data_IF_661683321107
#
_entry.id   IF_661683321107
#
_cell.length_a   1.000
_cell.length_b   1.000
_cell.length_c   1.000
_cell.angle_alpha   90.00
_cell.angle_beta   90.00
_cell.angle_gamma   90.00
#
_symmetry.space_group_name_H-M   'P 1'
#
loop_
_entity.id
_entity.type
_entity.pdbx_description
1 polymer ?
#
# COMPACT_ATOMS: atom_id res chain seq x y z
N UNK A 1 -24.48 -53.33 14.95
CA UNK A 1 -22.69 -53.30 14.54
C UNK A 1 -22.18 -52.79 13.17
N UNK A 2 -23.20 -53.34 12.75
CA UNK A 2 -22.63 -52.26 10.76
C UNK A 2 -22.82 -50.95 10.56
N UNK A 3 -23.81 -50.25 11.83
CA UNK A 3 -23.95 -49.24 11.30
C UNK A 3 -22.67 -48.24 12.26
N UNK A 4 -22.48 -48.78 13.34
CA UNK A 4 -20.61 -48.53 14.20
C UNK A 4 -19.58 -48.08 12.88
N UNK A 5 -19.64 -49.20 12.49
CA UNK A 5 -18.59 -48.99 11.22
C UNK A 5 -18.77 -48.51 10.01
N UNK A 6 -20.05 -48.02 9.73
CA UNK A 6 -20.15 -47.08 8.61
C UNK A 6 -20.32 -45.88 9.03
N UNK A 7 -20.59 -45.20 10.23
CA UNK A 7 -20.21 -43.85 11.03
C UNK A 7 -18.51 -43.48 11.21
N UNK A 8 -18.00 -44.88 11.96
CA UNK A 8 -16.69 -44.83 11.66
C UNK A 8 -15.74 -44.64 10.45
N UNK A 9 -16.28 -45.17 9.47
CA UNK A 9 -15.79 -45.14 7.88
C UNK A 9 -16.14 -43.26 7.86
N UNK A 10 -17.18 -42.50 7.75
CA UNK A 10 -17.66 -41.90 7.06
C UNK A 10 -16.90 -40.71 8.31
N UNK A 11 -17.06 -40.66 9.53
CA UNK A 11 -16.26 -40.13 10.44
C UNK A 11 -14.67 -39.86 9.54
N UNK A 12 -13.74 -40.94 9.39
CA UNK A 12 -12.89 -41.04 8.90
C UNK A 12 -12.41 -40.25 7.83
N UNK A 13 -13.68 -40.38 6.54
CA UNK A 13 -13.47 -39.61 5.31
C UNK A 13 -13.79 -37.98 5.56
N UNK A 14 -14.31 -37.87 6.78
CA UNK A 14 -14.45 -36.27 7.06
C UNK A 14 -13.38 -35.63 7.78
N UNK A 15 -12.87 -36.19 8.42
CA UNK A 15 -11.22 -35.81 9.35
C UNK A 15 -10.13 -35.58 8.24
N UNK A 16 -9.90 -36.78 7.15
CA UNK A 16 -9.29 -36.94 5.92
C UNK A 16 -9.27 -35.64 5.04
N UNK A 17 -10.56 -35.44 4.90
CA UNK A 17 -11.20 -34.22 4.40
C UNK A 17 -10.94 -32.78 4.83
N UNK A 18 -11.09 -32.92 6.01
CA UNK A 18 -10.51 -31.73 7.32
C UNK A 18 -9.34 -31.42 7.21
N UNK A 19 -8.25 -32.44 7.22
CA UNK A 19 -7.03 -31.98 7.22
C UNK A 19 -6.80 -31.89 5.79
N UNK A 20 -7.04 -32.48 4.86
CA UNK A 20 -6.59 -32.29 3.25
C UNK A 20 -6.93 -30.30 3.08
N UNK A 21 -7.70 -30.19 3.30
CA UNK A 21 -8.17 -28.53 3.82
C UNK A 21 -7.49 -27.61 4.64
N UNK A 22 -7.16 -28.21 5.94
CA UNK A 22 -6.20 -27.46 6.16
C UNK A 22 -4.73 -27.41 5.89
N UNK A 23 -4.65 -28.57 5.55
CA UNK A 23 -2.87 -28.76 4.66
C UNK A 23 -2.88 -27.77 3.61
N UNK A 24 -4.00 -27.72 2.49
CA UNK A 24 -3.77 -26.95 1.34
C UNK A 24 -4.21 -25.22 1.99
N UNK A 25 -4.85 -24.75 2.98
CA UNK A 25 -4.87 -23.78 3.59
C UNK A 25 -3.77 -22.88 3.88
N UNK A 26 -2.87 -23.17 4.10
CA UNK A 26 -1.79 -22.21 4.14
C UNK A 26 -0.55 -22.09 3.07
N UNK A 27 -0.29 -21.02 3.03
CA UNK A 27 0.53 -20.32 2.10
C UNK A 27 2.05 -21.06 2.20
N UNK A 28 2.62 -20.99 1.10
CA UNK A 28 4.03 -21.83 0.99
C UNK A 28 5.00 -22.24 1.77
N UNK A 29 5.34 -20.57 2.07
CA UNK A 29 6.21 -20.16 3.72
C UNK A 29 5.52 -20.54 4.81
N UNK A 30 4.58 -19.84 4.96
CA UNK A 30 4.09 -19.96 6.39
C UNK A 30 4.18 -21.54 6.59
N UNK A 31 3.56 -22.53 6.30
CA UNK A 31 3.29 -23.71 5.96
C UNK A 31 4.24 -24.66 6.29
N UNK A 32 5.82 -23.69 5.91
CA UNK A 32 6.67 -24.53 5.92
C UNK A 32 7.34 -24.24 7.15
N UNK A 33 7.27 -22.82 7.52
CA UNK A 33 7.95 -22.32 8.91
C UNK A 33 7.27 -22.89 10.25
N UNK A 34 5.93 -23.13 9.98
CA UNK A 34 5.51 -23.71 11.12
C UNK A 34 5.25 -25.29 10.89
N UNK A 35 5.78 -26.16 10.03
CA UNK A 35 6.62 -27.40 10.66
C UNK A 35 7.67 -27.68 11.09
N UNK A 36 8.62 -26.41 10.47
CA UNK A 36 9.60 -26.94 10.71
C UNK A 36 10.16 -26.32 12.42
N UNK A 37 8.83 -25.56 12.47
CA UNK A 37 9.16 -24.86 14.23
C UNK A 37 8.34 -25.77 15.55
N UNK A 38 8.08 -27.03 14.85
CA UNK A 38 7.31 -28.27 15.27
C UNK A 38 8.09 -29.07 15.63
N UNK A 39 9.35 -29.05 14.90
CA UNK A 39 10.33 -30.60 14.60
C UNK A 39 11.30 -30.58 15.99
N UNK A 40 11.20 -29.40 16.72
CA UNK A 40 12.49 -29.56 17.41
C UNK A 40 14.01 -29.66 17.63
N UNK A 41 14.25 -29.68 16.03
CA UNK A 41 15.60 -29.81 16.15
C UNK A 41 16.54 -28.50 16.48
N UNK A 42 18.02 -29.29 16.99
CA UNK A 42 19.10 -28.67 17.49
C UNK A 42 19.65 -27.35 16.82
N UNK A 43 19.23 -26.33 17.03
CA UNK A 43 19.52 -25.13 16.43
C UNK A 43 21.61 -24.81 17.14
N UNK A 44 22.24 -25.08 16.10
CA UNK A 44 23.98 -24.39 15.76
C UNK A 44 23.90 -23.49 15.08
N UNK A 45 23.11 -22.88 14.58
CA UNK A 45 22.94 -21.80 14.05
C UNK A 45 22.70 -20.40 14.68
N UNK A 46 22.78 -19.44 14.33
CA UNK A 46 22.12 -17.51 14.65
C UNK A 46 20.92 -18.00 14.69
N UNK A 47 19.91 -17.24 15.34
CA UNK A 47 20.51 -16.33 16.29
C UNK A 47 20.63 -16.95 17.80
N UNK A 48 21.36 -16.12 18.23
CA UNK A 48 22.24 -16.41 19.46
C UNK A 48 20.99 -17.03 20.36
N UNK A 49 19.48 -16.60 20.96
CA UNK A 49 18.32 -17.28 21.56
C UNK A 49 17.92 -19.02 21.18
N UNK A 50 18.56 -19.13 20.35
CA UNK A 50 18.52 -20.67 20.45
C UNK A 50 16.94 -21.07 20.35
N UNK A 51 16.36 -20.92 19.33
CA UNK A 51 14.54 -21.34 19.92
C UNK A 51 13.94 -20.28 21.40
N UNK A 52 14.18 -19.65 21.73
CA UNK A 52 14.28 -18.86 22.79
C UNK A 52 14.65 -19.71 24.31
N UNK A 53 15.61 -20.74 24.37
CA UNK A 53 16.31 -21.15 25.59
C UNK A 53 16.86 -20.34 26.24
N UNK A 54 17.88 -19.11 25.67
CA UNK A 54 18.42 -18.35 26.12
C UNK A 54 17.78 -17.65 27.16
N UNK A 55 16.74 -16.79 26.47
CA UNK A 55 15.48 -16.00 27.58
C UNK A 55 14.97 -16.75 28.52
N UNK A 56 15.15 -17.92 28.51
CA UNK A 56 14.54 -18.81 29.87
C UNK A 56 16.01 -18.81 31.10
N UNK A 57 16.89 -18.13 30.81
CA UNK A 57 18.01 -18.58 31.71
C UNK A 57 18.24 -17.07 32.50
N UNK A 58 17.32 -16.32 32.81
CA UNK A 58 16.91 -14.71 33.20
C UNK A 58 15.87 -14.84 33.74
N UNK A 59 15.26 -13.93 34.84
CA UNK A 59 13.75 -13.74 35.02
C UNK A 59 13.41 -12.76 33.89
N UNK A 60 14.50 -11.58 33.21
CA UNK A 60 13.71 -10.40 32.66
C UNK A 60 13.69 -11.23 31.30
N UNK A 61 14.23 -12.34 30.68
CA UNK A 61 14.39 -13.07 29.61
C UNK A 61 13.22 -13.90 29.52
N UNK A 62 12.86 -14.49 30.72
CA UNK A 62 11.55 -15.46 31.44
C UNK A 62 10.38 -14.59 30.73
N UNK A 63 10.02 -13.39 31.26
CA UNK A 63 9.07 -13.11 31.42
C UNK A 63 8.81 -12.25 29.79
N UNK A 64 10.11 -11.84 28.99
CA UNK A 64 9.91 -11.67 27.84
C UNK A 64 9.35 -12.47 26.76
N UNK A 65 9.80 -14.15 27.18
CA UNK A 65 9.69 -15.42 26.48
C UNK A 65 8.27 -15.48 26.57
N UNK A 66 7.57 -15.48 27.84
CA UNK A 66 6.45 -15.84 28.53
C UNK A 66 4.90 -15.11 27.95
N UNK A 67 5.55 -13.67 27.59
CA UNK A 67 4.92 -12.64 27.05
C UNK A 67 3.87 -13.06 25.04
N UNK A 68 5.68 -13.37 24.59
CA UNK A 68 5.85 -13.81 23.14
C UNK A 68 5.59 -15.15 22.65
N UNK A 69 5.48 -16.17 23.69
CA UNK A 69 5.21 -17.12 23.56
C UNK A 69 6.54 -17.81 22.64
N UNK A 70 6.80 -19.06 22.54
CA UNK A 70 7.74 -20.14 22.12
C UNK A 70 7.43 -20.30 20.68
N UNK A 71 6.64 -20.08 19.94
CA UNK A 71 6.44 -20.05 18.24
C UNK A 71 7.04 -18.55 17.87
N UNK A 72 6.85 -17.49 18.65
CA UNK A 72 8.02 -16.31 18.11
C UNK A 72 9.79 -16.68 17.88
N UNK A 73 10.16 -17.51 18.53
CA UNK A 73 11.40 -17.48 18.85
C UNK A 73 11.67 -18.89 18.03
N UNK A 74 11.06 -19.62 17.94
CA UNK A 74 11.30 -20.95 17.39
C UNK A 74 10.88 -20.72 15.37
N UNK A 75 10.57 -19.70 15.43
CA UNK A 75 9.88 -18.98 13.79
C UNK A 75 11.12 -18.16 13.46
N UNK A 76 11.73 -17.58 14.31
CA UNK A 76 12.42 -16.72 14.23
C UNK A 76 14.35 -17.83 14.03
N UNK A 77 14.70 -17.62 12.81
CA UNK A 77 15.80 -18.39 12.25
C UNK A 77 16.49 -17.77 11.34
N UNK A 78 17.61 -18.96 11.11
CA UNK A 78 18.50 -18.01 10.24
C UNK A 78 18.30 -18.58 8.40
N UNK A 79 18.77 -17.85 7.53
CA UNK A 79 19.20 -18.55 6.16
C UNK A 79 19.92 -19.80 6.02
N UNK A 80 20.90 -20.28 7.17
CA UNK A 80 21.52 -21.35 7.88
C UNK A 80 20.34 -22.86 7.38
N UNK A 81 19.22 -22.58 7.30
CA UNK A 81 17.76 -23.64 6.97
C UNK A 81 17.76 -23.62 5.90
N UNK A 82 18.18 -24.20 5.22
CA UNK A 82 18.06 -24.74 4.13
C UNK A 82 16.92 -25.15 3.12
N UNK A 83 16.24 -25.72 4.29
CA UNK A 83 14.28 -26.32 3.99
C UNK A 83 13.62 -24.93 3.72
N UNK A 84 13.77 -23.80 4.58
CA UNK A 84 13.55 -22.88 4.40
C UNK A 84 13.02 -21.80 3.01
N UNK A 85 14.43 -22.26 2.36
CA UNK A 85 15.06 -21.19 1.34
C UNK A 85 16.01 -20.05 1.57
N UNK A 86 15.63 -18.99 0.80
CA UNK A 86 16.68 -18.16 1.05
C UNK A 86 15.92 -16.66 0.17
N UNK A 87 15.69 -15.43 1.46
CA UNK A 87 15.23 -14.40 0.66
C UNK A 87 16.19 -13.72 -0.05
N UNK A 88 18.05 -14.04 -0.02
CA UNK A 88 18.76 -13.69 -0.76
C UNK A 88 18.85 -13.73 -2.28
N UNK A 89 18.31 -15.31 -2.36
CA UNK A 89 18.48 -15.93 -3.26
C UNK A 89 17.35 -15.88 -4.36
N UNK A 90 15.60 -15.61 -3.54
CA UNK A 90 14.41 -15.83 -3.67
C UNK A 90 13.94 -17.62 -4.11
N UNK A 91 14.41 -18.34 -3.02
CA UNK A 91 14.67 -19.66 -3.56
C UNK A 91 13.67 -20.55 -2.41
N UNK A 92 13.59 -21.81 -3.12
CA UNK A 92 12.33 -22.96 -1.86
C UNK A 92 11.15 -22.12 -1.34
N UNK A 93 10.68 -22.41 -0.31
CA UNK A 93 9.62 -22.11 0.06
C UNK A 93 9.21 -20.19 0.44
N UNK A 94 10.43 -19.70 0.23
CA UNK A 94 10.34 -18.21 0.13
C UNK A 94 10.03 -18.16 -1.07
N UNK A 95 10.63 -18.62 -2.42
CA UNK A 95 10.37 -18.08 -3.61
C UNK A 95 8.83 -18.98 -4.10
N UNK A 96 8.82 -19.80 -3.48
CA UNK A 96 7.20 -20.33 -4.02
C UNK A 96 6.54 -19.39 -3.55
N UNK A 97 6.11 -18.32 -2.19
CA UNK A 97 5.68 -17.61 -2.12
C UNK A 97 5.53 -16.60 -2.52
N UNK A 98 6.36 -16.02 -3.01
CA UNK A 98 6.71 -14.70 -3.94
C UNK A 98 6.21 -15.25 -5.31
N UNK A 99 5.92 -16.17 -5.81
CA UNK A 99 4.95 -16.61 -6.90
C UNK A 99 3.95 -16.73 -6.71
N UNK A 100 2.99 -17.24 -5.36
CA UNK A 100 2.21 -16.96 -4.90
C UNK A 100 1.38 -15.59 -5.08
N UNK A 101 2.49 -14.72 -4.51
CA UNK A 101 1.62 -13.26 -3.82
C UNK A 101 1.93 -12.64 -5.36
N UNK A 102 2.81 -12.61 -6.24
CA UNK A 102 2.55 -12.49 -7.54
C UNK A 102 1.61 -12.57 -8.66
N UNK A 103 1.07 -13.82 -8.42
CA UNK A 103 -0.58 -14.13 -9.25
C UNK A 103 -1.51 -13.62 -8.42
N UNK A 104 -1.76 -13.47 -6.75
CA UNK A 104 -2.57 -13.12 -6.50
C UNK A 104 -2.90 -11.20 -6.53
N UNK A 105 -1.66 -10.65 -6.39
CA UNK A 105 -1.71 -9.44 -6.61
C UNK A 105 -1.29 -8.87 -8.52
N UNK A 106 -1.37 -10.28 -9.02
CA UNK A 106 -1.57 -9.64 -10.66
C UNK A 106 -0.41 -8.92 -11.15
N UNK A 107 0.60 -9.70 -10.79
CA UNK A 107 2.35 -9.29 -10.73
C UNK A 107 2.92 -10.03 -11.63
N UNK A 108 4.13 -10.08 -12.54
CA UNK A 108 4.92 -10.56 -13.46
C UNK A 108 5.67 -11.41 -12.34
N UNK A 109 6.34 -10.70 -11.62
CA UNK A 109 6.80 -10.98 -10.08
C UNK A 109 6.75 -10.10 -8.97
N UNK A 110 7.01 -10.56 -7.66
CA UNK A 110 6.77 -10.08 -6.63
C UNK A 110 7.94 -10.41 -5.77
N UNK A 111 8.61 -9.21 -4.72
CA UNK A 111 9.41 -9.74 -3.78
C UNK A 111 9.23 -9.72 -2.24
N UNK A 112 9.28 -10.61 -1.35
CA UNK A 112 9.19 -10.35 0.40
C UNK A 112 10.19 -8.96 0.30
N UNK A 113 9.62 -7.90 1.23
CA UNK A 113 10.87 -6.90 1.75
C UNK A 113 10.37 -6.97 3.58
N UNK A 114 11.04 -7.47 4.41
CA UNK A 114 11.36 -7.40 5.35
C UNK A 114 12.08 -6.12 6.13
N UNK A 115 12.00 -4.95 5.68
CA UNK A 115 12.61 -3.84 6.05
C UNK A 115 12.02 -2.25 5.98
N UNK A 116 10.73 -2.92 5.23
CA UNK A 116 9.52 -1.45 5.02
C UNK A 116 9.60 -1.54 3.61
N UNK A 117 8.50 -0.45 3.05
CA UNK A 117 8.37 0.01 2.06
C UNK A 117 9.90 0.92 2.00
N UNK A 118 10.17 1.37 2.58
CA UNK A 118 11.24 2.57 2.54
C UNK A 118 12.66 1.95 1.82
N UNK A 119 12.82 0.37 2.29
CA UNK A 119 13.63 -0.40 1.35
C UNK A 119 13.33 -0.93 0.10
N UNK A 120 11.63 -1.02 -0.02
CA UNK A 120 11.05 -1.53 -1.56
C UNK A 120 11.45 -0.31 -2.47
N UNK A 121 11.38 1.02 -2.15
CA UNK A 121 11.39 2.41 -2.99
C UNK A 121 12.73 2.46 -2.99
N UNK A 122 13.91 2.63 -2.15
CA UNK A 122 15.54 2.19 -2.29
C UNK A 122 15.38 0.94 -3.30
N UNK A 123 15.45 0.20 -3.38
CA UNK A 123 15.67 -1.03 -4.17
C UNK A 123 15.14 -0.66 -5.83
N UNK A 124 14.01 -0.87 -6.10
CA UNK A 124 13.34 0.01 -7.25
C UNK A 124 13.84 1.28 -7.44
N UNK A 125 14.47 1.72 -6.87
CA UNK A 125 14.93 3.24 -7.34
C UNK A 125 16.42 3.12 -8.23
N UNK A 126 17.10 2.34 -6.96
CA UNK A 126 18.83 1.94 -7.48
C UNK A 126 18.90 0.95 -8.46
N UNK A 127 18.03 -0.10 -8.97
CA UNK A 127 17.83 -0.79 -10.00
C UNK A 127 17.33 0.02 -11.00
N UNK A 128 17.08 0.45 -11.29
CA UNK A 128 16.75 1.79 -12.51
C UNK A 128 17.48 2.52 -12.87
N UNK A 129 18.06 3.69 -11.36
CA UNK A 129 18.80 4.62 -12.18
C UNK A 129 20.12 5.02 -11.23
N UNK A 130 20.71 5.41 -12.38
CA UNK A 130 22.34 5.31 -11.52
C UNK A 130 22.62 6.89 -11.82
N UNK A 131 24.08 7.17 -11.39
CA UNK A 131 24.78 8.06 -11.30
C UNK A 131 24.33 9.07 -12.21
N UNK A 132 23.96 10.56 -12.22
CA UNK A 132 24.07 11.60 -13.48
C UNK A 132 22.70 10.91 -14.13
N UNK A 133 21.24 10.06 -14.08
CA UNK A 133 20.54 10.10 -15.02
C UNK A 133 19.38 11.22 -14.09
N UNK A 134 18.37 11.17 -15.21
CA UNK A 134 17.36 12.09 -14.72
C UNK A 134 16.29 11.12 -14.35
N UNK A 135 15.38 11.72 -13.13
CA UNK A 135 14.39 10.46 -12.68
C UNK A 135 13.55 11.69 -12.89
N UNK A 136 12.30 11.52 -12.92
CA UNK A 136 10.57 12.43 -12.67
C UNK A 136 9.98 12.10 -11.50
N UNK A 137 9.80 12.63 -10.75
CA UNK A 137 10.00 12.20 -8.90
C UNK A 137 8.39 13.57 -8.90
N UNK A 138 7.93 12.85 -8.35
CA UNK A 138 6.56 13.76 -7.57
C UNK A 138 6.98 14.01 -6.31
N UNK A 139 6.83 15.65 -6.47
CA UNK A 139 6.71 16.60 -5.38
C UNK A 139 6.70 15.82 -3.71
N UNK A 140 5.50 15.11 -4.16
CA UNK A 140 4.65 14.35 -2.76
C UNK A 140 5.17 13.03 -2.43
N UNK A 141 6.75 12.47 -2.96
CA UNK A 141 7.05 11.25 -2.97
C UNK A 141 7.98 11.40 -1.34
N UNK A 142 7.64 9.63 -0.47
CA UNK A 142 8.26 9.74 0.36
C UNK A 142 9.71 9.66 0.73
N UNK A 143 9.92 10.55 2.15
CA UNK A 143 11.77 10.38 2.14
C UNK A 143 12.72 9.66 1.31
N UNK A 144 12.56 8.14 1.44
CA UNK A 144 12.59 6.90 1.27
C UNK A 144 13.42 7.27 -0.49
N UNK A 145 12.84 7.79 -1.36
CA UNK A 145 12.74 8.23 -2.36
C UNK A 145 13.83 9.26 -2.54
N UNK A 146 14.01 10.08 -1.65
CA UNK A 146 14.63 11.59 -2.02
C UNK A 146 16.77 10.89 -1.31
N UNK A 147 16.47 9.85 -0.17
CA UNK A 147 17.14 9.02 -0.05
C UNK A 147 17.71 8.23 -1.03
N UNK A 148 16.54 7.71 -1.96
CA UNK A 148 17.66 6.89 -2.94
C UNK A 148 17.78 7.55 -4.33
N UNK A 149 17.65 8.89 -4.27
CA UNK A 149 18.49 10.21 -5.49
C UNK A 149 20.05 10.20 -4.89
N UNK A 150 19.69 10.63 -3.59
CA UNK A 150 20.96 11.03 -2.90
C UNK A 150 22.10 9.69 -3.29
N UNK A 151 21.39 8.70 -2.84
CA UNK A 151 22.21 7.33 -2.82
C UNK A 151 22.91 7.22 -3.81
N UNK A 152 22.28 7.15 -5.30
CA UNK A 152 22.44 6.84 -6.56
C UNK A 152 23.35 7.57 -6.91
N UNK A 153 23.24 9.48 -6.68
CA UNK A 153 23.82 10.32 -7.41
C UNK A 153 22.35 10.64 -8.50
N UNK A 154 21.33 10.18 -8.61
CA UNK A 154 20.56 11.35 -9.81
C UNK A 154 20.07 11.89 -9.60
N UNK A 155 19.54 12.90 -10.97
CA UNK A 155 19.08 14.51 -10.91
C UNK A 155 17.53 14.14 -10.65
N UNK A 156 16.90 14.73 -9.93
CA UNK A 156 15.65 14.97 -9.84
C UNK A 156 14.70 15.90 -10.60
N UNK A 157 13.98 15.77 -11.33
CA UNK A 157 13.32 16.37 -11.80
C UNK A 157 11.58 16.25 -11.44
N UNK A 158 11.31 17.33 -10.45
CA UNK A 158 10.09 17.15 -9.69
C UNK A 158 8.42 17.40 -10.58
N UNK A 159 7.72 16.91 -10.75
CA UNK A 159 6.22 17.05 -10.89
C UNK A 159 5.47 17.42 -9.51
N UNK A 160 5.05 18.49 -9.63
CA UNK A 160 4.28 19.09 -8.88
C UNK A 160 2.97 19.39 -8.46
N UNK A 161 2.13 18.60 -7.50
CA UNK A 161 1.00 18.17 -7.56
C UNK A 161 0.47 19.93 -6.67
N UNK A 162 -1.00 19.63 -7.03
CA UNK A 162 -1.89 21.09 -6.45
C UNK A 162 -1.77 20.59 -4.82
N UNK A 163 -2.43 21.64 -4.44
CA UNK A 163 -2.83 21.91 -2.92
C UNK A 163 -4.06 23.01 -3.13
N UNK A 164 -4.97 22.19 -2.04
CA UNK A 164 -6.06 22.86 -1.49
C UNK A 164 -6.55 23.72 -0.32
N UNK A 165 -7.58 24.27 0.05
CA UNK A 165 -6.85 25.56 0.97
C UNK A 165 -6.67 24.55 2.70
N UNK A 166 -7.18 23.57 2.65
CA UNK A 166 -7.16 22.73 3.99
C UNK A 166 -5.78 21.96 4.28
N UNK A 167 -4.86 22.70 2.66
CA UNK A 167 -3.10 22.19 2.75
C UNK A 167 -2.91 20.41 2.24
N UNK A 168 -4.43 19.91 1.92
CA UNK A 168 -4.16 18.45 1.47
C UNK A 168 -3.41 19.01 0.60
N UNK A 169 -2.64 17.54 0.02
CA UNK A 169 -1.80 17.35 -1.60
C UNK A 169 -2.89 16.55 -2.05
N UNK A 170 -2.88 17.23 -3.47
CA UNK A 170 -3.99 17.74 -4.48
C UNK A 170 -3.49 16.60 -5.59
N UNK A 171 -3.19 16.79 -6.64
CA UNK A 171 -3.02 15.38 -7.67
C UNK A 171 -2.16 16.13 -8.56
N UNK A 172 -1.13 15.93 -9.07
CA UNK A 172 -0.42 16.39 -10.31
C UNK A 172 -1.15 16.35 -11.35
N UNK A 173 -1.05 17.79 -11.89
CA UNK A 173 -2.35 18.15 -13.65
C UNK A 173 -1.27 17.10 -14.52
N UNK A 174 -2.71 16.67 -15.14
CA UNK A 174 -2.81 16.22 -16.36
C UNK A 174 -1.21 16.47 -17.30
N UNK A 175 -1.67 17.77 -17.38
CA UNK A 175 -0.80 18.60 -18.16
C UNK A 175 0.74 19.07 -18.32
N UNK A 176 1.11 18.65 -16.35
CA UNK A 176 2.15 18.76 -16.15
C UNK A 176 3.27 17.07 -16.39
N UNK A 177 2.23 16.59 -16.78
CA UNK A 177 2.73 15.30 -16.90
C UNK A 177 2.68 14.62 -18.79
N UNK A 178 2.51 15.72 -19.15
CA UNK A 178 2.54 15.99 -21.12
C UNK A 178 4.26 15.76 -21.52
N UNK A 179 4.40 15.49 -22.22
CA UNK A 179 6.30 14.89 -22.68
C UNK A 179 6.75 16.73 -23.36
N UNK A 180 5.77 17.47 -23.54
CA UNK A 180 6.13 19.05 -23.57
C UNK A 180 6.18 19.59 -22.60
N UNK A 181 5.47 19.10 -21.85
CA UNK A 181 5.94 19.93 -20.18
C UNK A 181 7.20 19.50 -19.49
N UNK A 182 7.35 18.22 -19.27
CA UNK A 182 8.45 17.62 -19.01
C UNK A 182 9.73 17.97 -19.75
N UNK A 183 9.86 17.73 -21.10
CA UNK A 183 10.84 18.67 -21.58
C UNK A 183 11.01 19.83 -21.14
N UNK A 184 10.05 20.76 -20.80
CA UNK A 184 10.19 22.40 -20.65
C UNK A 184 10.92 22.45 -19.33
N UNK A 185 10.49 21.57 -17.93
CA UNK A 185 10.97 21.59 -16.66
C UNK A 185 12.35 20.62 -16.94
N UNK A 186 12.70 19.87 -17.41
CA UNK A 186 13.86 19.51 -18.10
C UNK A 186 14.92 20.03 -18.33
N UNK A 187 14.43 21.32 -19.42
CA UNK A 187 15.87 22.62 -19.83
C UNK A 187 15.59 23.44 -18.60
N UNK A 188 14.66 23.66 -17.63
CA UNK A 188 14.94 24.78 -16.81
C UNK A 188 15.54 24.67 -15.91
N UNK A 189 15.81 22.75 -15.43
CA UNK A 189 16.91 22.16 -14.59
C UNK A 189 18.13 22.61 -14.43
N UNK A 190 18.41 23.18 -13.31
CA UNK A 190 20.22 23.31 -13.37
C UNK A 190 20.75 22.97 -12.96
N UNK A 191 20.39 21.72 -12.62
CA UNK A 191 21.27 20.05 -12.16
C UNK A 191 21.43 19.40 -13.48
N UNK A 192 20.83 19.86 -14.29
CA UNK A 192 21.10 19.02 -15.75
C UNK A 192 22.38 20.14 -16.91
N UNK A 193 23.36 19.78 -16.39
CA UNK A 193 24.52 20.32 -17.59
C UNK A 193 24.31 19.96 -19.04
N UNK A 194 25.06 20.23 -19.89
CA UNK A 194 25.44 20.03 -20.90
C UNK A 194 26.03 18.30 -21.30
N UNK A 195 26.79 18.19 -20.89
CA UNK A 195 27.17 16.57 -20.59
C UNK A 195 26.73 15.80 -19.67
N UNK A 196 25.29 15.96 -19.29
CA UNK A 196 24.09 14.74 -18.93
C UNK A 196 23.21 14.65 -20.04
N UNK A 197 22.76 13.23 -20.53
CA UNK A 197 21.47 12.64 -20.68
C UNK A 197 20.54 13.36 -20.33
N UNK A 198 19.99 14.60 -20.93
CA UNK A 198 18.84 14.83 -20.22
C UNK A 198 17.42 14.08 -20.12
N UNK A 199 17.58 12.61 -20.97
CA UNK A 199 16.39 11.72 -20.85
C UNK A 199 15.98 11.13 -19.72
N UNK A 200 14.79 11.35 -19.52
CA UNK A 200 14.61 10.44 -17.89
C UNK A 200 14.95 9.10 -18.54
N UNK A 201 15.05 8.49 -17.26
CA UNK A 201 15.24 6.74 -17.53
C UNK A 201 14.03 5.93 -16.12
N UNK A 202 13.14 7.09 -15.41
CA UNK A 202 12.48 6.13 -14.61
C UNK A 202 11.22 7.51 -14.09
N UNK A 203 9.85 7.64 -13.38
CA UNK A 203 8.64 7.98 -12.96
C UNK A 203 8.39 7.39 -11.97
N UNK A 204 8.39 8.26 -10.64
CA UNK A 204 7.79 8.20 -9.65
C UNK A 204 6.50 9.06 -8.93
N UNK A 205 5.32 8.13 -9.11
CA UNK A 205 4.24 9.21 -8.45
C UNK A 205 3.49 8.10 -7.21
N UNK A 206 3.57 8.69 -6.19
CA UNK A 206 2.70 8.41 -4.72
C UNK A 206 0.93 8.03 -5.09
N UNK A 207 0.58 7.08 -5.02
CA UNK A 207 -0.74 6.32 -5.12
C UNK A 207 -1.02 5.79 -4.09
N UNK A 208 -1.76 5.89 -3.12
CA UNK A 208 -2.79 6.86 -2.88
C UNK A 208 -1.85 7.38 -2.30
N UNK A 209 -2.23 8.90 -2.35
CA UNK A 209 -1.98 10.09 -1.52
C UNK A 209 -2.10 9.38 -0.19
N UNK A 210 -1.42 10.30 0.86
CA UNK A 210 -1.99 9.89 2.57
C UNK A 210 -3.79 10.58 2.95
N UNK A 211 -4.10 11.82 2.43
CA UNK A 211 -5.53 12.13 2.63
C UNK A 211 -6.60 11.02 1.81
N UNK A 212 -6.09 10.03 0.76
CA UNK A 212 -6.94 9.55 -0.13
C UNK A 212 -7.08 9.65 -1.54
N UNK A 213 -6.19 10.30 -2.23
CA UNK A 213 -6.73 10.48 -3.32
C UNK A 213 -5.78 9.45 -4.18
N UNK A 214 -6.97 8.83 -5.20
CA UNK A 214 -6.10 7.65 -6.22
C UNK A 214 -5.90 7.88 -7.31
N UNK A 215 -4.82 7.96 -8.33
CA UNK A 215 -4.99 8.39 -9.77
C UNK A 215 -5.79 7.20 -10.42
N UNK A 216 -6.47 7.40 -11.34
CA UNK A 216 -6.14 6.92 -12.46
C UNK A 216 -4.73 6.15 -12.94
N UNK A 217 -4.42 5.10 -12.68
CA UNK A 217 -3.16 4.38 -13.07
C UNK A 217 -2.81 4.68 -14.31
N UNK A 218 -4.27 4.13 -15.14
CA UNK A 218 -3.98 3.83 -16.55
C UNK A 218 -3.61 5.55 -16.97
N UNK A 219 -4.20 6.11 -17.04
CA UNK A 219 -4.11 7.27 -17.69
C UNK A 219 -2.54 8.44 -17.03
N UNK A 220 -2.46 8.02 -15.93
CA UNK A 220 -1.07 8.70 -15.44
C UNK A 220 0.18 7.61 -16.31
N UNK A 221 -0.19 6.23 -16.70
CA UNK A 221 1.04 5.55 -17.43
C UNK A 221 0.78 5.98 -18.92
N UNK A 222 -0.33 6.57 -19.72
CA UNK A 222 -0.20 7.06 -20.83
C UNK A 222 0.43 8.45 -20.75
N UNK A 223 0.18 9.12 -19.92
CA UNK A 223 0.68 10.36 -20.29
C UNK A 223 2.42 10.43 -19.59
N UNK A 224 2.68 9.92 -19.01
CA UNK A 224 4.16 9.59 -18.50
C UNK A 224 5.31 8.51 -19.45
N UNK A 225 4.26 7.83 -20.01
CA UNK A 225 5.04 6.97 -21.57
C UNK A 225 5.46 7.50 -22.28
N UNK A 226 4.87 8.45 -22.84
CA UNK A 226 5.49 9.49 -23.59
C UNK A 226 6.95 10.17 -23.49
N UNK A 227 7.46 10.03 -22.45
CA UNK A 227 8.83 10.65 -21.88
C UNK A 227 9.18 9.34 -21.03
N UNK A 228 9.07 8.27 -20.44
CA UNK A 228 9.37 7.29 -20.05
C UNK A 228 9.22 6.15 -20.25
N UNK A 229 10.31 4.81 -19.96
CA UNK A 229 9.50 3.66 -20.47
C UNK A 229 9.40 2.86 -19.03
N UNK A 230 10.13 3.39 -17.61
CA UNK A 230 9.58 2.88 -16.55
C UNK A 230 9.03 3.71 -15.56
N UNK A 231 7.87 2.90 -14.76
CA UNK A 231 7.30 3.91 -13.72
C UNK A 231 7.42 3.04 -12.59
N UNK A 232 7.14 3.91 -11.53
CA UNK A 232 6.87 3.51 -10.54
C UNK A 232 5.85 4.12 -8.89
N UNK A 233 4.88 3.38 -8.64
CA UNK A 233 4.05 3.80 -7.99
C UNK A 233 4.44 3.23 -6.73
N UNK A 234 4.92 4.61 -5.84
CA UNK A 234 4.95 4.02 -4.42
C UNK A 234 3.01 4.37 -4.04
N UNK A 235 2.23 2.74 -3.73
CA UNK A 235 1.73 2.50 -3.45
C UNK A 235 1.32 2.05 -1.69
N UNK A 236 2.30 2.69 -0.23
CA UNK A 236 2.66 1.95 0.40
C UNK A 236 1.41 2.10 1.14
N UNK A 237 0.47 3.26 1.21
CA UNK A 237 -0.83 2.92 1.79
C UNK A 237 -2.05 2.92 1.20
N UNK A 238 -1.78 1.92 -0.29
CA UNK A 238 -2.58 0.90 -1.09
C UNK A 238 -3.08 -0.02 -1.07
N UNK A 239 -2.06 -1.37 -1.06
CA UNK A 239 -2.15 -2.18 -1.86
C UNK A 239 -3.22 -3.21 -1.20
N UNK A 240 -4.38 -2.88 -0.94
CA UNK A 240 -5.80 -3.24 -0.75
C UNK A 240 -6.63 -3.08 -2.15
N UNK A 241 -6.36 -1.98 -2.94
CA UNK A 241 -6.98 -1.73 -4.13
C UNK A 241 -7.28 -2.67 -5.16
N UNK A 242 -6.58 -3.84 -5.27
CA UNK A 242 -6.73 -4.78 -6.88
C UNK A 242 -8.04 -5.65 -6.20
N UNK A 243 -8.03 -5.65 -4.46
CA UNK A 243 -9.30 -6.55 -4.06
C UNK A 243 -11.02 -6.02 -3.79
N UNK A 244 -10.83 -4.68 -4.46
CA UNK A 244 -12.20 -4.54 -4.85
C UNK A 244 -12.49 -3.67 -5.85
N UNK A 245 -13.73 -3.65 -6.51
CA UNK A 245 -14.26 -3.31 -7.98
C UNK A 245 -14.18 -1.68 -7.91
N UNK A 246 -14.42 -1.27 -7.12
CA UNK A 246 -14.84 0.43 -6.47
C UNK A 246 -13.09 1.03 -7.04
N UNK A 247 -11.98 0.46 -7.38
CA UNK A 247 -11.07 0.77 -7.37
C UNK A 247 -10.17 0.65 -8.69
N UNK A 248 -11.00 0.20 -9.84
CA UNK A 248 -10.88 -0.44 -10.68
C UNK A 248 -9.70 0.52 -11.90
N UNK A 249 -8.73 -0.08 -12.57
CA UNK A 249 -7.69 0.86 -13.64
C UNK A 249 -7.20 1.90 -12.49
N UNK A 250 -7.49 2.04 -10.79
CA UNK A 250 -6.90 3.37 -10.17
C UNK A 250 -5.29 2.84 -9.27
N UNK A 251 -4.84 1.62 -9.71
CA UNK A 251 -3.70 1.33 -8.86
C UNK A 251 -2.62 0.62 -9.88
N UNK A 252 -1.49 0.58 -9.86
CA UNK A 252 -0.47 0.00 -10.72
C UNK A 252 -0.73 -1.59 -10.94
N UNK A 253 -0.68 -2.42 -10.24
CA UNK A 253 -1.26 -3.68 -10.90
C UNK A 253 -2.70 -3.74 -11.11
N UNK A 254 -3.22 -3.54 -12.03
CA UNK A 254 -4.82 -3.42 -12.53
C UNK A 254 -4.62 -4.18 -13.92
N UNK A 255 -5.91 -4.76 -14.12
CA UNK A 255 -6.12 -5.74 -15.47
C UNK A 255 -5.50 -7.06 -15.37
N UNK A 256 -5.44 -7.64 -16.06
CA UNK A 256 -4.89 -9.14 -15.61
C UNK A 256 -3.38 -8.90 -16.53
N UNK A 257 -2.45 -9.73 -15.70
CA UNK A 257 -0.68 -9.23 -16.26
C UNK A 257 -0.71 -10.02 -17.54
N UNK A 258 -1.28 -11.00 -17.84
CA UNK A 258 -1.17 -11.93 -19.34
C UNK A 258 -1.70 -10.86 -20.43
N UNK A 259 -2.45 -9.51 -20.24
CA UNK A 259 -2.44 -8.78 -21.44
C UNK A 259 -1.38 -7.52 -21.10
N UNK A 260 -0.46 -7.71 -20.34
CA UNK A 260 0.67 -6.40 -20.60
C UNK A 260 1.55 -7.15 -21.30
N UNK A 261 2.14 -5.87 -22.23
CA UNK A 261 3.06 -6.65 -23.44
C UNK A 261 4.64 -6.25 -23.34
N UNK A 262 5.49 -6.61 -23.76
CA UNK A 262 6.57 -6.45 -23.56
C UNK A 262 7.19 -4.81 -24.00
N UNK A 263 5.91 -4.51 -25.08
CA UNK A 263 6.19 -2.77 -26.01
C UNK A 263 5.45 -2.09 -24.69
N UNK A 264 4.69 -2.53 -23.55
CA UNK A 264 4.44 -1.91 -22.58
C UNK A 264 5.36 -1.25 -21.55
N UNK A 265 5.08 -0.45 -20.85
CA UNK A 265 5.82 0.90 -19.66
C UNK A 265 6.33 -0.90 -18.67
N UNK A 266 7.30 -0.64 -18.53
CA UNK A 266 7.69 -1.32 -16.84
C UNK A 266 7.15 -0.98 -15.93
N UNK A 267 6.40 -1.53 -15.12
CA UNK A 267 5.49 -1.06 -13.69
C UNK A 267 5.85 -1.84 -12.71
N UNK A 268 6.47 -1.04 -11.76
CA UNK A 268 6.78 -1.22 -10.18
C UNK A 268 5.86 -0.47 -9.52
N UNK A 269 5.54 -1.64 -8.19
CA UNK A 269 5.23 -1.08 -7.21
C UNK A 269 5.34 -1.30 -5.75
N UNK A 270 5.47 -0.47 -4.98
CA UNK A 270 5.70 -0.57 -3.53
C UNK A 270 4.63 -0.59 -2.44
N UNK A 271 4.30 -1.99 -1.79
CA UNK A 271 2.81 -1.96 -1.31
C UNK A 271 2.97 -2.19 0.46
N UNK A 272 3.46 -1.47 1.24
CA UNK A 272 3.82 -1.58 3.22
C UNK A 272 2.37 -2.69 3.28
N UNK A 273 2.52 -3.78 3.28
CA UNK A 273 1.51 -5.10 4.10
C UNK A 273 1.04 -4.39 5.47
N UNK A 274 1.95 -4.35 6.40
CA UNK A 274 1.68 -3.57 7.46
C UNK A 274 1.42 -2.42 7.92
N UNK A 275 0.65 -1.89 6.82
CA UNK A 275 -0.03 -0.65 7.13
C UNK A 275 -1.18 -0.97 7.00
N UNK A 276 -1.98 -0.97 5.94
CA UNK A 276 -3.04 -1.57 5.45
C UNK A 276 -3.83 -2.82 5.08
N UNK A 277 -2.92 -3.45 5.63
CA UNK A 277 -3.19 -4.77 4.99
C UNK A 277 -2.82 -5.70 6.46
N UNK A 278 -3.02 -7.52 6.50
CA UNK A 278 -3.24 -7.89 7.62
C UNK A 278 -1.55 -8.65 8.17
N UNK A 279 -0.23 -7.45 7.75
CA UNK A 279 1.13 -8.00 7.56
C UNK A 279 1.68 -7.51 9.26
N UNK A 280 2.83 -8.06 9.92
CA UNK A 280 4.08 -7.65 10.83
C UNK A 280 4.15 -6.13 10.55
N UNK A 281 4.64 -5.42 11.33
CA UNK A 281 5.77 -4.18 10.93
C UNK A 281 6.86 -4.62 10.60
N UNK A 282 6.99 -3.66 9.68
CA UNK A 282 8.15 -3.81 8.48
C UNK A 282 7.91 -4.41 6.96
N UNK A 283 6.98 -5.78 6.74
CA UNK A 283 6.17 -5.82 5.88
C UNK A 283 5.99 -5.42 4.76
N UNK A 284 6.58 -5.79 3.92
CA UNK A 284 5.86 -5.20 1.90
C UNK A 284 6.18 -6.31 1.43
N UNK A 285 5.59 -5.65 0.21
CA UNK A 285 5.90 -5.98 -1.33
C UNK A 285 6.97 -4.71 -2.10
N UNK A 286 7.29 -5.43 -2.78
CA UNK A 286 7.81 -4.76 -4.37
C UNK A 286 6.98 -6.06 -5.85
N UNK A 287 5.99 -5.39 -6.35
CA UNK A 287 5.95 -6.14 -7.80
C UNK A 287 6.16 -5.25 -8.63
N UNK A 288 6.42 -6.22 -10.03
CA UNK A 288 6.60 -6.04 -11.09
C UNK A 288 5.83 -6.10 -12.36
N UNK A 289 5.66 -5.31 -13.23
CA UNK A 289 5.14 -5.66 -14.83
C UNK A 289 5.95 -5.66 -15.07
N UNK A 290 6.47 -6.56 -16.28
CA UNK A 290 7.57 -6.07 -16.92
C UNK A 290 7.44 -5.93 -18.59
N UNK A 291 7.80 -5.05 -18.99
CA UNK A 291 7.61 -4.15 -20.26
C UNK A 291 8.83 -3.83 -20.84
N UNK A 292 8.86 -2.63 -21.46
CA UNK A 292 10.27 -1.57 -22.06
C UNK A 292 11.11 -1.68 -20.96
N UNK A 293 12.45 -1.44 -21.29
CA UNK A 293 13.19 -1.18 -20.91
C UNK A 293 13.31 -2.19 -19.30
N UNK A 294 12.89 -3.74 -19.02
CA UNK A 294 12.81 -4.34 -18.29
C UNK A 294 14.19 -4.81 -17.32
N UNK A 295 14.15 -4.87 -15.82
CA UNK A 295 15.37 -4.81 -15.52
C UNK A 295 15.44 -6.32 -15.27
N UNK A 296 16.51 -7.04 -15.83
CA UNK A 296 16.42 -8.38 -15.52
C UNK A 296 16.72 -8.57 -13.89
N UNK A 297 16.57 -10.36 -13.40
CA UNK A 297 16.35 -10.66 -12.09
C UNK A 297 17.86 -10.65 -11.63
N UNK A 298 18.82 -10.47 -12.00
CA UNK A 298 20.05 -10.84 -11.44
C UNK A 298 20.69 -8.96 -10.95
N UNK A 299 20.19 -8.29 -12.05
CA UNK A 299 20.50 -7.08 -11.55
C UNK A 299 19.44 -6.43 -10.64
N UNK A 300 18.49 -6.54 -10.41
CA UNK A 300 17.54 -6.32 -9.29
C UNK A 300 17.74 -6.85 -7.99
N UNK A 301 17.85 -7.80 -7.90
CA UNK A 301 18.50 -8.75 -6.76
C UNK A 301 19.66 -8.05 -6.27
N UNK A 302 20.77 -7.35 -7.01
CA UNK A 302 22.10 -7.01 -6.12
C UNK A 302 21.51 -5.75 -5.53
N UNK A 303 20.64 -4.82 -6.50
CA UNK A 303 19.98 -3.60 -5.71
C UNK A 303 19.32 -4.09 -4.68
N UNK A 304 18.80 -5.39 -4.74
CA UNK A 304 17.88 -5.70 -3.30
C UNK A 304 18.54 -6.25 -2.16
N UNK A 305 19.73 -6.58 -2.20
CA UNK A 305 21.26 -7.31 -1.28
C UNK A 305 21.97 -5.99 -0.91
N UNK A 306 21.80 -5.44 -1.87
CA UNK A 306 22.55 -3.42 -1.32
C UNK A 306 21.21 -3.31 -0.08
N UNK A 307 20.62 -3.69 0.00
CA UNK A 307 19.05 -2.93 0.96
C UNK A 307 18.58 -3.57 2.04
N UNK A 308 19.02 -5.08 1.73
CA UNK A 308 18.27 -6.62 2.37
C UNK A 308 19.44 -6.36 3.63
N UNK A 309 19.03 -7.27 4.46
CA UNK A 309 19.69 -8.04 5.76
C UNK A 309 19.70 -9.25 5.42
N UNK A 310 20.98 -9.41 5.30
CA UNK A 310 21.60 -10.91 5.60
C UNK A 310 20.85 -11.88 6.35
N UNK A 311 20.63 -11.60 6.84
CA UNK A 311 19.28 -11.73 8.34
C UNK A 311 18.22 -11.67 8.18
N UNK A 312 17.18 -12.05 7.57
CA UNK A 312 15.78 -11.56 7.68
C UNK A 312 15.01 -12.01 8.41
N UNK A 313 14.14 -11.58 8.85
CA UNK A 313 13.13 -12.01 10.03
C UNK A 313 12.23 -12.89 9.40
N UNK A 314 11.78 -14.00 9.69
CA UNK A 314 10.86 -15.24 9.01
C UNK A 314 9.70 -15.05 9.60
N UNK A 315 9.51 -14.60 10.35
CA UNK A 315 7.92 -14.29 10.96
C UNK A 315 7.32 -12.98 10.15
N UNK A 316 8.08 -11.76 9.57
CA UNK A 316 7.93 -10.76 9.06
C UNK A 316 7.44 -11.58 7.23
N UNK A 317 8.48 -12.56 7.01
CA UNK A 317 8.17 -13.09 5.15
C UNK A 317 7.39 -13.76 5.56
N UNK A 318 6.55 -14.57 6.80
CA UNK A 318 5.49 -15.32 6.66
C UNK A 318 4.22 -14.61 6.81
N UNK A 319 4.27 -13.48 7.57
CA UNK A 319 3.11 -12.57 8.06
C UNK A 319 2.23 -11.97 6.14
N UNK A 320 3.45 -11.91 5.51
CA UNK A 320 3.64 -11.52 3.73
C UNK A 320 2.95 -12.29 3.23
N UNK A 321 3.25 -13.84 3.77
CA UNK A 321 2.86 -14.73 2.88
C UNK A 321 1.57 -15.33 3.07
N UNK A 322 1.13 -15.21 4.41
CA UNK A 322 -0.33 -15.16 4.72
C UNK A 322 -1.77 -13.92 4.57
N UNK A 323 -1.21 -12.65 4.60
CA UNK A 323 -1.74 -11.46 4.13
C UNK A 323 -1.77 -11.75 2.60
N UNK A 324 -0.92 -12.59 1.37
CA UNK A 324 -1.29 -12.72 0.55
C UNK A 324 -2.69 -13.53 0.18
N UNK A 325 -1.95 -14.75 1.19
CA UNK A 325 -3.32 -15.88 1.16
C UNK A 325 -4.93 -14.84 1.62
N UNK A 326 -4.72 -14.62 2.91
CA UNK A 326 -6.01 -13.99 3.34
C UNK A 326 -6.20 -12.84 1.88
N UNK A 327 -5.91 -12.25 1.26
CA UNK A 327 -6.43 -10.93 0.15
C UNK A 327 -6.96 -12.30 -1.28
N UNK A 328 -6.22 -13.21 -1.15
CA UNK A 328 -6.84 -14.36 -2.33
C UNK A 328 -8.24 -14.66 -2.52
N UNK A 329 -8.86 -14.54 -3.61
CA UNK A 329 -10.40 -14.60 -3.70
C UNK A 329 -11.20 -14.13 -3.18
N UNK A 330 -12.36 -14.32 -2.58
CA UNK A 330 -13.04 -13.91 -1.71
C UNK A 330 -12.48 -13.42 -0.70
N UNK A 331 -11.69 -13.67 -0.03
CA UNK A 331 -10.83 -13.11 1.26
C UNK A 331 -10.87 -11.34 1.22
N UNK A 332 -10.07 -11.20 0.25
CA UNK A 332 -9.70 -9.65 -0.19
C UNK A 332 -10.89 -8.57 -0.11
N UNK A 333 -11.93 -9.20 -1.52
CA UNK A 333 -13.20 -8.36 -1.27
C UNK A 333 -14.29 -8.32 0.05
N UNK A 334 -14.34 -9.57 0.93
CA UNK A 334 -14.95 -9.38 1.89
C UNK A 334 -14.63 -8.45 2.86
N UNK A 335 -13.12 -8.67 2.94
CA UNK A 335 -11.72 -7.65 4.17
C UNK A 335 -12.21 -5.86 3.22
N UNK A 336 -12.20 -5.83 2.06
CA UNK A 336 -11.98 -4.17 1.88
C UNK A 336 -13.74 -3.84 1.52
N UNK A 337 -14.42 -4.71 1.65
CA UNK A 337 -16.37 -4.15 1.32
C UNK A 337 -16.15 -3.91 3.02
N UNK A 338 -16.15 -4.75 3.97
CA UNK A 338 -16.16 -3.87 5.23
C UNK A 338 -15.46 -2.58 5.50
N UNK A 339 -14.35 -2.84 5.25
CA UNK A 339 -13.82 -1.94 5.45
C UNK A 339 -14.58 -0.36 5.12
N UNK A 340 -14.60 -0.17 3.83
CA UNK A 340 -15.55 0.73 3.07
C UNK A 340 -17.17 1.31 3.81
N UNK A 341 -17.71 -0.09 4.06
CA UNK A 341 -19.16 -0.08 4.60
C UNK A 341 -19.00 1.14 5.87
N UNK A 342 -17.96 0.51 6.84
CA UNK A 342 -17.64 1.75 8.44
C UNK A 342 -16.78 3.01 7.71
N UNK A 343 -16.33 2.73 6.89
CA UNK A 343 -15.54 4.09 6.57
C UNK A 343 -16.84 5.24 6.02
N UNK A 344 -18.15 4.34 5.28
CA UNK A 344 -19.22 5.28 4.76
C UNK A 344 -20.43 5.68 5.88
N UNK A 345 -19.71 4.75 6.95
CA UNK A 345 -21.40 4.84 7.62
C UNK A 345 -20.85 5.99 8.56
N UNK A 346 -19.39 5.98 9.17
CA UNK A 346 -18.70 6.73 9.93
C UNK A 346 -18.91 8.39 9.11
N UNK A 347 -18.09 8.52 8.05
CA UNK A 347 -18.65 9.79 7.20
C UNK A 347 -20.07 10.05 7.23
N UNK A 348 -20.95 9.23 6.71
CA UNK A 348 -22.47 9.62 7.04
C UNK A 348 -23.15 10.64 8.18
N UNK A 349 -22.39 9.36 9.12
CA UNK A 349 -22.81 10.02 10.56
C UNK A 349 -22.12 11.68 11.12
N UNK A 350 -20.66 11.99 10.76
CA UNK A 350 -20.14 13.07 10.68
C UNK A 350 -21.27 13.98 9.71
N UNK A 351 -21.36 13.41 8.39
CA UNK A 351 -21.80 14.58 7.84
C UNK A 351 -23.41 15.04 8.44
N UNK A 352 -24.09 14.14 9.01
CA UNK A 352 -25.42 14.72 9.57
C UNK A 352 -25.04 15.28 11.07
N UNK A 353 -24.08 14.95 11.81
CA UNK A 353 -24.12 15.59 12.70
C UNK A 353 -23.30 17.14 12.45
N UNK A 354 -22.89 17.25 11.17
CA UNK A 354 -22.74 18.61 10.75
C UNK A 354 -23.89 19.13 10.46
N UNK A 355 -24.81 18.58 9.60
CA UNK A 355 -25.70 19.35 9.06
C UNK A 355 -26.69 19.56 10.08
N UNK A 356 -27.06 18.57 11.25
CA UNK A 356 -28.14 19.32 12.68
C UNK A 356 -27.41 20.47 13.49
N UNK A 357 -26.19 20.85 13.67
CA UNK A 357 -25.27 21.32 14.45
C UNK A 357 -24.80 22.35 14.21
N UNK A 358 -23.86 22.62 13.09
CA UNK A 358 -22.82 23.64 12.14
C UNK A 358 -23.44 24.88 12.79
N UNK A 359 -25.39 25.41 11.97
CA UNK A 359 -25.86 26.05 12.16
C UNK A 359 -25.92 26.61 13.20
N UNK A 360 -25.99 26.01 14.26
CA UNK A 360 -26.16 26.60 15.80
C UNK A 360 -24.91 27.06 16.64
N UNK A 361 -23.23 26.53 15.56
CA UNK A 361 -22.24 27.34 16.46
C UNK A 361 -21.90 26.28 17.08
N UNK A 362 -22.57 25.41 17.58
CA UNK A 362 -21.81 23.88 18.70
C UNK A 362 -21.00 22.58 18.21
N UNK A 363 -21.30 22.63 16.63
CA UNK A 363 -20.56 21.80 15.88
C UNK A 363 -19.53 22.23 14.47
N UNK A 364 -18.64 22.08 14.36
CA UNK A 364 -17.44 22.21 12.84
C UNK A 364 -16.71 21.75 12.57
N UNK A 365 -16.77 20.22 12.96
CA UNK A 365 -16.12 19.03 12.29
C UNK A 365 -17.02 18.20 10.86
N UNK A 366 -15.87 18.15 9.86
CA UNK A 366 -17.08 17.83 9.11
C UNK A 366 -15.80 16.08 8.57
N UNK A 367 -15.83 15.46 7.73
CA UNK A 367 -15.15 15.04 6.80
C UNK A 367 -14.92 15.30 5.61
N UNK A 368 -13.82 15.62 4.84
CA UNK A 368 -13.24 15.78 3.71
C UNK A 368 -13.70 14.75 2.86
N UNK A 369 -15.09 15.29 1.57
CA UNK A 369 -15.55 14.11 0.72
C UNK A 369 -16.67 15.01 0.49
N UNK A 370 -17.61 14.44 -0.65
CA UNK A 370 -18.06 15.17 -1.67
C UNK A 370 -19.44 15.50 -1.02
N UNK A 371 -20.29 16.82 -0.66
CA UNK A 371 -21.64 17.57 -0.27
C UNK A 371 -22.30 16.65 -0.52
N UNK A 372 -22.50 16.19 -2.11
CA UNK A 372 -22.98 16.05 -2.80
C UNK A 372 -23.13 14.58 -3.40
N UNK A 373 -23.74 13.40 -3.89
CA UNK A 373 -23.40 12.73 -4.97
C UNK A 373 -24.64 12.65 -5.78
N UNK A 374 -24.93 11.59 -6.63
CA UNK A 374 -25.70 11.21 -7.71
C UNK A 374 -26.39 9.88 -7.34
N UNK A 375 -27.43 9.96 -6.92
CA UNK A 375 -27.70 8.43 -7.12
C UNK A 375 -28.11 7.66 -7.97
N UNK A 376 -28.43 6.46 -8.08
CA UNK A 376 -28.55 5.24 -9.12
C UNK A 376 -29.50 5.70 -10.35
N UNK A 377 -30.63 6.95 -10.20
CA UNK A 377 -31.42 7.34 -10.82
C UNK A 377 -30.53 8.53 -11.18
N UNK A 378 -29.81 9.12 -11.25
CA UNK A 378 -28.85 10.64 -11.42
C UNK A 378 -29.17 11.62 -10.68
N UNK A 379 -29.75 11.09 -9.96
CA UNK A 379 -30.57 12.31 -9.08
C UNK A 379 -29.46 12.64 -8.15
N UNK A 380 -29.32 14.15 -8.02
CA UNK A 380 -28.15 14.90 -7.20
C UNK A 380 -29.08 14.59 -5.81
N UNK A 381 -28.46 13.87 -4.51
CA UNK A 381 -28.68 13.77 -3.42
C UNK A 381 -27.36 14.51 -2.31
N UNK A 382 -27.76 15.13 -1.18
CA UNK A 382 -26.91 15.36 -0.02
C UNK A 382 -26.28 13.48 0.14
N UNK A 383 -24.85 13.60 1.03
CA UNK A 383 -24.35 12.55 0.83
C UNK A 383 -24.50 11.44 2.15
N UNK A 384 -25.11 12.54 3.22
CA UNK A 384 -25.55 11.91 4.36
C UNK A 384 -26.98 10.97 4.37
N UNK A 385 -27.83 11.09 3.35
CA UNK A 385 -28.77 10.78 2.76
C UNK A 385 -28.78 9.32 1.98
N UNK A 386 -28.07 9.92 0.91
CA UNK A 386 -27.35 8.56 0.00
C UNK A 386 -27.42 7.35 0.76
N UNK A 387 -27.86 6.43 -0.48
CA UNK A 387 -27.55 4.55 0.05
C UNK A 387 -26.80 4.57 0.36
N UNK A 388 -25.86 3.87 1.63
CA UNK A 388 -25.00 3.16 2.15
C UNK A 388 -24.29 2.63 1.11
N UNK A 389 -24.92 1.17 0.63
CA UNK A 389 -24.59 0.20 -0.38
C UNK A 389 -24.15 0.89 -1.79
N UNK A 390 -24.85 2.16 -2.16
CA UNK A 390 -24.25 2.84 -3.17
C UNK A 390 -23.46 3.30 -3.22
N UNK A 391 -23.16 4.00 -1.98
CA UNK A 391 -21.60 4.31 -1.61
C UNK A 391 -21.05 3.75 -1.73
N UNK A 392 -20.88 2.60 -1.54
CA UNK A 392 -20.01 1.22 -1.03
C UNK A 392 -19.36 0.69 -2.42
N UNK A 393 -20.14 0.88 -3.70
CA UNK A 393 -20.03 0.39 -4.32
C UNK A 393 -19.84 1.23 -5.93
N UNK A 394 -20.33 1.80 -5.63
CA UNK A 394 -20.08 2.98 -6.91
C UNK A 394 -19.14 4.00 -6.91
N UNK A 395 -18.10 3.76 -7.91
CA UNK A 395 -16.72 4.39 -8.00
C UNK A 395 -17.03 6.32 -8.11
N UNK A 396 -17.86 6.30 -8.99
CA UNK A 396 -18.99 7.52 -9.28
C UNK A 396 -19.06 8.59 -8.19
N UNK A 397 -19.28 8.33 -7.11
CA UNK A 397 -19.66 8.77 -5.68
C UNK A 397 -18.57 9.51 -5.31
N UNK A 398 -17.10 9.41 -5.58
CA UNK A 398 -15.89 9.37 -5.46
C UNK A 398 -15.21 10.21 -6.17
N UNK A 399 -15.42 10.32 -7.33
CA UNK A 399 -14.53 10.94 -8.35
C UNK A 399 -14.60 12.50 -8.18
N UNK A 400 -13.53 13.06 -8.34
CA UNK A 400 -13.25 14.48 -8.23
C UNK A 400 -13.76 15.23 -9.45
N UNK A 401 -14.84 15.50 -9.36
CA UNK A 401 -15.37 16.14 -10.73
C UNK A 401 -14.52 17.53 -10.99
N UNK A 402 -14.52 18.29 -12.07
CA UNK A 402 -13.80 19.46 -12.36
C UNK A 402 -14.68 20.85 -11.49
N UNK A 403 -14.00 21.42 -11.06
CA UNK A 403 -14.41 22.53 -9.78
C UNK A 403 -15.75 22.56 -8.69
N UNK A 404 -15.56 21.45 -8.76
CA UNK A 404 -16.07 20.84 -7.15
C UNK A 404 -15.70 21.53 -5.72
N UNK A 405 -15.82 22.47 -5.20
CA UNK A 405 -15.86 23.04 -4.04
C UNK A 405 -15.31 22.23 -3.04
N UNK A 406 -15.89 21.03 -2.50
CA UNK A 406 -15.66 20.10 -1.62
C UNK A 406 -14.42 20.12 -1.57
N UNK A 407 -13.45 19.54 -3.13
CA UNK A 407 -12.07 19.29 -3.15
C UNK A 407 -11.14 20.24 -2.93
N UNK A 408 -11.56 21.39 -3.86
CA UNK A 408 -10.82 22.72 -3.68
C UNK A 408 -9.76 22.68 -4.80
N UNK A 409 -9.59 21.69 -5.73
CA UNK A 409 -8.22 21.82 -6.69
C UNK A 409 -8.55 22.42 -7.79
N UNK A 410 -9.62 22.82 -8.35
CA UNK A 410 -10.09 23.23 -9.11
C UNK A 410 -10.79 22.70 -10.36
N UNK A 411 -10.24 23.48 -11.88
CA UNK A 411 -10.43 22.85 -12.63
C UNK A 411 -9.67 21.47 -13.09
N UNK A 412 -9.65 20.61 -12.55
CA UNK A 412 -9.25 18.96 -12.69
C UNK A 412 -9.80 18.43 -13.80
N UNK A 413 -9.00 17.61 -14.52
CA UNK A 413 -9.59 16.37 -15.58
C UNK A 413 -10.67 15.20 -15.04
N UNK A 414 -11.54 15.61 -15.45
CA UNK A 414 -12.59 14.13 -14.93
C UNK A 414 -12.48 13.02 -15.21
N UNK A 415 -12.78 12.49 -14.19
CA UNK A 415 -12.17 11.03 -13.97
C UNK A 415 -10.81 10.64 -13.68
N UNK A 416 -10.21 11.89 -13.61
CA UNK A 416 -8.66 11.54 -13.50
C UNK A 416 -8.23 10.94 -12.04
N UNK A 417 -9.07 11.74 -10.84
CA UNK A 417 -8.84 11.10 -9.54
C UNK A 417 -10.08 10.75 -8.43
N UNK A 418 -10.03 9.68 -7.90
CA UNK A 418 -10.91 9.99 -6.64
C UNK A 418 -10.38 9.90 -5.44
N UNK A 419 -11.28 10.39 -4.61
CA UNK A 419 -11.33 9.96 -3.22
C UNK A 419 -11.42 8.36 -2.68
N UNK A 420 -10.65 7.95 -1.76
CA UNK A 420 -10.56 6.83 -1.47
C UNK A 420 -11.59 6.87 -0.15
N UNK A 421 -12.62 5.95 -0.43
CA UNK A 421 -13.46 5.54 0.18
C UNK A 421 -12.70 5.34 2.14
N UNK A 422 -12.26 4.48 1.98
CA UNK A 422 -11.44 3.86 3.50
C UNK A 422 -10.76 5.13 4.36
N UNK A 423 -10.04 6.00 3.65
CA UNK A 423 -8.78 7.13 4.09
C UNK A 423 -9.72 8.22 4.39
N UNK A 424 -9.88 8.08 6.14
CA UNK A 424 -11.11 9.20 6.73
C UNK A 424 -10.40 10.68 6.84
N UNK A 425 -10.13 11.66 6.16
CA UNK A 425 -9.48 12.71 6.71
C UNK A 425 -10.78 13.60 7.60
N UNK A 426 -10.75 14.17 8.64
CA UNK A 426 -11.50 14.91 9.21
C UNK A 426 -11.03 16.55 9.05
N UNK A 427 -11.91 17.21 9.02
CA UNK A 427 -11.40 18.52 9.16
C UNK A 427 -12.34 19.65 10.29
N UNK A 428 -11.07 20.16 10.70
CA UNK A 428 -11.10 20.64 11.97
C UNK A 428 -11.91 21.93 11.90
N UNK A 429 -10.82 23.42 11.45
CA UNK A 429 -11.68 24.79 11.81
C UNK A 429 -12.79 24.95 10.44
N UNK A 430 -13.33 25.88 10.83
CA UNK A 430 -14.52 26.69 10.20
C UNK A 430 -13.09 27.64 9.18
N UNK A 431 -12.58 26.62 8.03
CA UNK A 431 -11.65 27.16 6.95
C UNK A 431 -12.62 26.89 5.41
N UNK A 432 -12.82 28.04 4.88
CA UNK A 432 -13.32 27.98 3.42
C UNK A 432 -12.38 28.57 1.86
N UNK A 433 -13.01 28.88 0.95
CA UNK A 433 -12.21 29.46 -0.24
C UNK A 433 -11.93 30.95 -0.21
N UNK A 434 -12.55 31.56 1.18
CA UNK A 434 -12.25 32.68 2.11
C UNK A 434 -11.16 33.20 2.81
N UNK A 435 -11.05 31.91 3.40
CA UNK A 435 -9.66 31.37 4.37
C UNK A 435 -10.50 31.01 6.08
N UNK A 436 -9.78 31.33 7.16
CA UNK A 436 -10.61 31.02 8.17
C UNK A 436 -11.97 31.54 8.54
N UNK A 437 -13.01 30.61 8.83
CA UNK A 437 -13.89 30.84 9.29
C UNK A 437 -13.88 30.89 11.03
N UNK A 438 -14.87 31.73 11.15
CA UNK A 438 -15.52 32.29 12.86
C UNK A 438 -15.27 30.92 13.85
N UNK A 439 -15.67 29.62 13.55
CA UNK A 439 -15.21 28.86 14.14
C UNK A 439 -14.45 27.59 13.55
N UNK A 440 -14.11 26.87 14.91
CA UNK A 440 -13.46 25.65 14.56
C UNK A 440 -11.80 25.87 15.66
N UNK A 441 -11.32 24.32 15.49
CA UNK A 441 -9.99 24.20 16.41
C UNK A 441 -8.70 24.01 15.67
N UNK A 442 -7.53 23.98 16.13
CA UNK A 442 -6.88 23.85 15.16
C UNK A 442 -6.51 22.01 15.07
N UNK A 443 -6.13 21.02 14.49
CA UNK A 443 -6.51 19.54 14.70
C UNK A 443 -5.43 19.01 15.66
N UNK A 444 -4.22 19.74 15.81
CA UNK A 444 -3.29 19.15 16.62
C UNK A 444 -4.41 19.19 17.99
N UNK A 445 -5.03 20.17 18.92
CA UNK A 445 -5.99 19.70 19.80
C UNK A 445 -7.31 19.14 19.67
N UNK A 446 -7.30 18.49 18.46
CA UNK A 446 -8.85 17.73 18.30
C UNK A 446 -7.86 16.07 18.35
N UNK A 447 -6.63 15.78 17.93
CA UNK A 447 -5.76 15.16 18.01
C UNK A 447 -5.37 14.60 19.87
N UNK A 448 -4.70 15.49 20.46
CA UNK A 448 -4.68 15.87 21.65
C UNK A 448 -5.88 14.63 22.40
N UNK A 449 -7.04 15.79 21.92
CA UNK A 449 -7.95 15.33 22.72
C UNK A 449 -8.28 13.92 22.66
N UNK A 450 -8.38 13.72 21.24
CA UNK A 450 -8.86 12.16 20.97
C UNK A 450 -7.42 11.05 21.62
N UNK A 451 -6.40 11.34 21.90
CA UNK A 451 -5.52 10.61 22.24
C UNK A 451 -5.73 10.61 23.93
N UNK A 452 -5.62 11.79 24.06
CA UNK A 452 -5.89 11.57 26.18
C UNK A 452 -7.42 10.73 26.40
N UNK A 453 -8.28 10.21 24.97
CA UNK A 453 -9.61 9.44 25.42
C UNK A 453 -9.16 8.45 24.41
N UNK A 454 -8.26 7.94 24.52
CA UNK A 454 -7.62 6.40 24.04
C UNK A 454 -7.98 6.18 22.38
N UNK A 455 -8.04 6.86 21.31
CA UNK A 455 -8.28 7.06 20.37
C UNK A 455 -6.95 8.05 19.58
N UNK A 456 -5.94 7.16 18.76
CA UNK A 456 -5.02 7.58 18.38
C UNK A 456 -5.15 8.23 17.06
N UNK A 457 -4.89 9.32 16.60
CA UNK A 457 -5.12 9.34 14.86
C UNK A 457 -3.80 9.07 14.32
N UNK A 458 -3.97 8.51 12.97
CA UNK A 458 -2.74 8.13 12.26
C UNK A 458 -2.24 9.16 11.94
N UNK A 459 -2.55 10.36 11.45
CA UNK A 459 -1.62 11.83 10.71
C UNK A 459 -2.52 13.12 10.88
N UNK A 460 -1.44 14.06 11.50
CA UNK A 460 -2.52 15.01 11.91
C UNK A 460 -1.75 16.33 11.35
N UNK A 461 -2.24 16.69 10.59
CA UNK A 461 -1.67 18.67 9.87
C UNK A 461 -2.60 19.52 10.76
N UNK A 462 -2.01 20.99 9.82
CA UNK A 462 -2.89 22.03 10.79
C UNK A 462 -4.13 21.90 10.79
N UNK A 463 -4.86 21.17 9.98
CA UNK A 463 -6.22 21.38 9.20
C UNK A 463 -7.37 19.89 9.37
N UNK A 464 -6.58 18.59 9.32
CA UNK A 464 -6.63 17.78 9.00
C UNK A 464 -5.84 16.83 9.99
#
# INVERSE_FOLDING_TARGET
SEMCIRDSFIAGRIEAAIDTYLKNLLPPMFKALAKFSQVHEYSWHTPGHTGGTAFMKAPAGRAYFDFFGENLFRSDLSISVGELGSLLDHSGPIGASEKYAAKVFGAHRTYHVTNGSSTSNRVIFMACVTHNQVALCDRNCHKSIEQAMTMSGAIPNYMMPLRNFYGIIGPIPPQALQAEAIKKTISENSLITKDIDSTPVHAIVTNSTYDGLCYNARRVEELLGQSVDRMHFDEAWYGYARFNPIYKDRFAMYGNPADHKPTDMTVFATQSTHKLLAALSQASFIHIREGKKNVDHSRFNESFMMQASTSPNYPIIASNDITAAMMDGKGGKALTDESIHEAVAFRQLMAKLNADFADQGEWFFNCWQPDFVKDAEGKKIAFRLANPEYLATEPECWVLHPNEAWHGFGDIEDGYCMLDPIKVSITTPGIGPDGLGKMGVPASILSAYLTANGIIPEKTTDFT
#
